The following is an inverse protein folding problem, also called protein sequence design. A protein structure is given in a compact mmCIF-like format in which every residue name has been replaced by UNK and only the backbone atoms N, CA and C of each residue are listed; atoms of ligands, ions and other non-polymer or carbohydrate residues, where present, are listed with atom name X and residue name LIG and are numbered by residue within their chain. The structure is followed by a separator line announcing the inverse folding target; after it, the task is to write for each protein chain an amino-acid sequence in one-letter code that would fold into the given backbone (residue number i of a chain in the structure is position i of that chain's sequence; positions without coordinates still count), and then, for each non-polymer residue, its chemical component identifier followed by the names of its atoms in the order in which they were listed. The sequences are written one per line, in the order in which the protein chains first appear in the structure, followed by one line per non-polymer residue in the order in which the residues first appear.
data_IF_748308246324
#
_entry.id   IF_748308246324
#
_cell.length_a   1.000
_cell.length_b   1.000
_cell.length_c   1.000
_cell.angle_alpha   90.00
_cell.angle_beta   90.00
_cell.angle_gamma   90.00
#
_symmetry.space_group_name_H-M   'P 1'
#
loop_
_entity.id
_entity.type
_entity.pdbx_description
1 polymer ?
#
# COMPACT_ATOMS: atom_id res chain seq x y z
N UNK A 1 16.37 -20.12 37.34
CA UNK A 1 16.46 -21.39 36.37
C UNK A 1 15.32 -21.08 35.32
N UNK A 2 15.95 -20.44 34.16
CA UNK A 2 14.91 -20.02 32.84
C UNK A 2 15.21 -21.02 31.93
N UNK A 3 14.55 -22.22 31.15
CA UNK A 3 14.89 -22.71 30.43
C UNK A 3 13.53 -22.36 29.14
N UNK A 4 13.14 -22.32 28.03
CA UNK A 4 12.11 -22.29 27.31
C UNK A 4 12.02 -20.31 27.00
N UNK A 5 13.28 -19.95 26.59
CA UNK A 5 13.28 -18.83 26.18
C UNK A 5 13.00 -18.84 24.23
N UNK A 6 12.48 -18.89 23.57
CA UNK A 6 12.29 -18.76 22.31
C UNK A 6 12.88 -17.61 21.25
N UNK A 7 13.94 -17.46 20.98
CA UNK A 7 14.32 -16.06 20.01
C UNK A 7 14.07 -16.71 18.40
N UNK A 8 13.51 -15.65 17.89
CA UNK A 8 13.38 -15.59 16.26
C UNK A 8 13.83 -14.82 16.24
N UNK A 9 15.05 -14.52 15.51
CA UNK A 9 16.16 -13.53 14.31
C UNK A 9 15.14 -13.56 13.67
N UNK A 10 14.34 -13.53 12.92
CA UNK A 10 13.69 -12.95 12.10
C UNK A 10 12.29 -13.81 11.47
N UNK A 11 11.23 -13.27 10.86
CA UNK A 11 10.00 -13.95 10.51
C UNK A 11 9.85 -13.47 9.03
N UNK A 12 9.48 -14.10 7.57
CA UNK A 12 9.17 -14.11 6.82
C UNK A 12 7.77 -14.71 6.31
N UNK A 13 6.73 -13.86 5.49
CA UNK A 13 5.86 -14.53 5.50
C UNK A 13 5.74 -13.63 3.80
N UNK A 14 5.50 -14.79 2.86
CA UNK A 14 5.39 -14.42 1.51
C UNK A 14 4.22 -15.20 1.43
N UNK A 15 3.12 -14.49 0.46
CA UNK A 15 1.94 -14.81 0.16
C UNK A 15 1.78 -14.26 -1.44
N UNK A 16 0.76 -14.68 -2.25
CA UNK A 16 0.42 -14.08 -3.75
C UNK A 16 -1.24 -14.74 -3.74
N UNK A 17 -1.67 -13.87 -4.39
CA UNK A 17 -2.96 -13.84 -4.77
C UNK A 17 -3.95 -13.64 -3.47
N UNK A 18 -3.73 -13.15 -2.50
CA UNK A 18 -4.01 -12.28 -1.27
C UNK A 18 -5.49 -12.21 -1.24
N UNK A 19 -6.27 -12.85 -0.72
CA UNK A 19 -8.21 -12.48 -0.46
C UNK A 19 -8.38 -12.42 0.98
N UNK A 20 -9.10 -11.57 1.73
CA UNK A 20 -10.08 -10.98 2.81
C UNK A 20 -10.66 -11.56 2.64
N UNK A 21 -12.01 -12.10 3.63
CA UNK A 21 -13.27 -12.30 3.75
C UNK A 21 -14.16 -10.81 2.97
N UNK A 22 -13.56 -9.54 3.67
CA UNK A 22 -13.73 -8.29 3.10
C UNK A 22 -13.88 -7.86 1.85
N UNK A 23 -13.22 -8.37 1.01
CA UNK A 23 -13.17 -8.48 -0.40
C UNK A 23 -11.53 -7.45 -0.32
N UNK A 24 -10.98 -7.25 0.51
CA UNK A 24 -9.29 -6.42 0.04
C UNK A 24 -8.91 -7.92 -1.10
N UNK A 25 -8.47 -7.33 -2.00
CA UNK A 25 -7.38 -8.14 -2.38
C UNK A 25 -6.10 -7.38 -2.81
N UNK A 26 -5.17 -8.91 -2.99
CA UNK A 26 -3.48 -8.43 -3.05
C UNK A 26 -2.63 -9.33 -4.07
N UNK A 27 -2.14 -9.07 -5.29
CA UNK A 27 -1.09 -9.98 -5.59
C UNK A 27 -0.58 -10.68 -5.09
N UNK A 28 0.58 -9.98 -4.40
CA UNK A 28 1.43 -10.23 -3.63
C UNK A 28 1.49 -9.39 -2.13
N UNK A 29 1.90 -10.21 -1.08
CA UNK A 29 1.83 -9.59 0.31
C UNK A 29 3.26 -10.54 1.05
N UNK A 30 4.54 -9.30 1.04
CA UNK A 30 5.49 -9.66 1.97
C UNK A 30 5.55 -9.28 3.63
N UNK A 31 6.11 -9.62 4.02
CA UNK A 31 6.24 -9.03 6.02
C UNK A 31 7.31 -9.71 6.25
N UNK A 32 8.08 -8.71 6.89
CA UNK A 32 9.26 -9.41 7.08
C UNK A 32 9.42 -8.49 8.61
N UNK A 33 9.79 -9.61 9.48
CA UNK A 33 9.55 -9.27 10.95
C UNK A 33 10.85 -9.44 11.59
N UNK A 34 11.81 -8.26 11.84
CA UNK A 34 13.13 -8.47 12.95
C UNK A 34 12.70 -8.88 14.08
N UNK A 35 13.70 -9.76 15.05
CA UNK A 35 13.33 -9.94 16.18
C UNK A 35 12.08 -10.11 17.06
N UNK A 36 11.67 -11.04 16.91
CA UNK A 36 10.57 -11.78 17.92
C UNK A 36 10.72 -12.54 18.90
N UNK A 37 10.67 -11.93 20.06
CA UNK A 37 10.91 -12.66 21.34
C UNK A 37 9.07 -13.34 22.21
N UNK A 38 9.19 -14.77 22.33
CA UNK A 38 7.55 -15.38 22.48
C UNK A 38 8.37 -15.60 24.35
N UNK A 39 6.92 -14.85 25.31
CA UNK A 39 7.30 -15.36 26.36
C UNK A 39 6.55 -16.82 26.08
N UNK A 40 7.27 -17.74 26.58
CA UNK A 40 7.03 -19.19 26.75
C UNK A 40 6.16 -19.31 28.10
N UNK A 41 5.94 -18.40 29.37
CA UNK A 41 5.66 -18.52 30.38
C UNK A 41 4.19 -18.45 30.28
N UNK A 42 3.85 -17.47 29.70
CA UNK A 42 2.64 -17.05 29.07
C UNK A 42 1.86 -18.07 28.26
N UNK A 43 3.02 -18.33 27.24
CA UNK A 43 2.61 -19.42 26.23
C UNK A 43 2.18 -20.64 26.78
N UNK A 44 2.86 -21.14 27.89
CA UNK A 44 2.44 -22.94 28.52
C UNK A 44 1.72 -22.37 29.78
N UNK A 45 1.33 -21.52 30.54
CA UNK A 45 0.78 -21.40 31.81
C UNK A 45 -0.97 -20.68 31.73
N UNK A 46 -0.69 -19.64 30.38
CA UNK A 46 -1.85 -19.18 29.88
C UNK A 46 -2.67 -19.53 28.80
N UNK A 47 -1.78 -20.28 28.26
CA UNK A 47 -2.38 -20.54 26.78
C UNK A 47 -2.68 -19.80 25.49
N UNK A 48 -1.50 -18.57 26.03
CA UNK A 48 -1.84 -17.34 25.23
C UNK A 48 -0.50 -16.90 24.87
N UNK A 49 -0.35 -16.38 23.52
CA UNK A 49 0.90 -16.18 22.82
C UNK A 49 1.58 -14.54 23.58
N UNK A 50 2.27 -13.90 24.04
CA UNK A 50 2.86 -12.85 24.41
C UNK A 50 4.27 -12.67 23.85
N UNK A 51 4.30 -11.26 24.02
CA UNK A 51 5.72 -10.99 23.50
C UNK A 51 6.39 -10.13 24.46
N UNK A 52 7.61 -10.68 24.47
CA UNK A 52 8.71 -9.91 25.98
C UNK A 52 9.60 -9.09 25.14
N UNK A 53 9.31 -8.11 25.44
CA UNK A 53 10.40 -6.77 25.54
C UNK A 53 9.18 -5.92 24.87
N UNK A 54 10.46 -4.97 23.44
CA UNK A 54 9.83 -4.15 23.00
C UNK A 54 8.97 -4.72 21.93
N UNK A 55 7.94 -3.91 21.54
CA UNK A 55 7.27 -4.74 19.97
C UNK A 55 8.36 -5.26 19.05
N UNK A 56 8.36 -5.83 18.41
CA UNK A 56 8.72 -6.47 17.04
C UNK A 56 8.53 -5.51 16.12
N UNK A 57 9.84 -5.04 15.54
CA UNK A 57 9.40 -4.22 14.01
C UNK A 57 10.13 -4.97 12.78
N UNK A 58 9.42 -4.20 11.86
CA UNK A 58 9.47 -5.07 10.31
C UNK A 58 9.14 -4.16 9.34
N UNK A 59 9.05 -4.44 7.72
CA UNK A 59 8.04 -3.92 7.28
C UNK A 59 7.38 -5.15 6.13
N UNK A 60 6.52 -4.59 5.55
CA UNK A 60 5.74 -4.91 4.79
C UNK A 60 5.30 -4.91 3.89
N UNK A 61 5.59 -5.03 2.07
CA UNK A 61 5.22 -4.73 1.03
C UNK A 61 3.91 -5.00 0.82
N UNK A 62 2.78 -4.62 0.47
CA UNK A 62 1.58 -5.14 -0.53
C UNK A 62 1.78 -4.47 -2.14
N UNK A 63 1.50 -5.47 -3.11
CA UNK A 63 1.99 -5.31 -4.27
C UNK A 63 0.17 -5.31 -4.92
N UNK A 64 -0.40 -4.36 -5.44
CA UNK A 64 -1.53 -4.29 -5.89
C UNK A 64 -1.82 -4.00 -7.29
N UNK A 65 -2.63 -4.52 -8.31
CA UNK A 65 -2.65 -3.53 -9.62
C UNK A 65 -3.95 -3.08 -9.48
N UNK A 66 -4.72 -2.25 -10.46
CA UNK A 66 -5.51 -1.01 -10.17
C UNK A 66 -6.84 -1.50 -9.48
N UNK A 67 -7.29 -3.07 -10.14
CA UNK A 67 -8.60 -3.93 -8.98
C UNK A 67 -8.30 -3.97 -7.75
N UNK A 68 -7.16 -4.50 -7.50
CA UNK A 68 -7.11 -4.97 -5.94
C UNK A 68 -6.71 -3.10 -4.96
N UNK A 69 -6.53 -1.63 -6.26
CA UNK A 69 -6.40 -0.82 -5.22
C UNK A 69 -7.56 -0.81 -4.91
N UNK A 70 -8.40 -0.37 -6.16
CA UNK A 70 -9.83 0.02 -6.34
C UNK A 70 -10.65 -0.75 -4.81
N UNK A 71 -10.44 -2.21 -4.77
CA UNK A 71 -10.94 -3.16 -3.50
C UNK A 71 -10.24 -2.56 -2.33
N UNK A 72 -8.81 -2.14 -2.21
CA UNK A 72 -8.49 -1.52 -1.02
C UNK A 72 -9.17 -0.29 -0.73
N UNK A 73 -9.05 0.59 -1.50
CA UNK A 73 -10.13 2.01 -1.36
C UNK A 73 -11.37 1.81 -0.71
N UNK A 74 -11.70 0.75 -0.84
CA UNK A 74 -13.20 0.61 0.18
C UNK A 74 -13.49 -0.24 1.14
N UNK A 75 -12.20 -0.75 1.56
CA UNK A 75 -11.91 -1.35 2.88
C UNK A 75 -12.35 -0.58 3.99
N UNK A 76 -12.67 -1.43 5.08
CA UNK A 76 -13.38 -0.48 6.30
C UNK A 76 -12.44 -0.15 6.82
N UNK A 77 -11.18 -0.47 6.71
CA UNK A 77 -9.74 0.07 7.58
C UNK A 77 -9.44 1.20 6.87
N UNK A 78 -9.26 1.00 5.65
CA UNK A 78 -9.03 2.37 4.64
C UNK A 78 -10.04 3.17 5.33
N UNK A 79 -11.52 3.22 4.73
CA UNK A 79 -12.08 4.12 4.66
C UNK A 79 -12.05 4.48 6.22
N UNK A 80 -11.43 4.29 7.43
CA UNK A 80 -11.81 4.78 8.54
C UNK A 80 -10.31 5.84 8.42
N UNK A 81 -9.31 5.24 8.12
CA UNK A 81 -7.95 5.88 8.06
C UNK A 81 -8.18 7.33 6.86
N UNK A 82 -9.20 7.18 5.61
CA UNK A 82 -9.22 8.44 4.96
C UNK A 82 -11.08 9.34 5.31
N UNK A 83 -11.40 8.47 6.30
CA UNK A 83 -12.18 9.86 6.90
C UNK A 83 -12.25 10.92 7.17
N UNK A 84 -10.30 11.26 7.43
CA UNK A 84 -10.21 13.02 7.82
C UNK A 84 -9.22 13.64 7.12
N UNK A 85 -9.30 12.47 5.68
CA UNK A 85 -8.04 12.47 4.40
C UNK A 85 -7.69 14.12 3.92
N UNK A 86 -8.90 14.64 3.64
CA UNK A 86 -8.79 16.16 3.21
C UNK A 86 -9.17 17.37 4.07
N UNK A 87 -8.35 17.92 4.48
CA UNK A 87 -8.93 18.92 5.74
C UNK A 87 -9.88 18.28 6.81
N UNK A 88 -9.62 17.02 7.18
CA UNK A 88 -10.51 16.84 8.23
C UNK A 88 -12.04 16.07 7.69
N UNK A 89 -12.18 16.18 6.62
CA UNK A 89 -13.43 15.47 5.52
C UNK A 89 -12.80 14.65 5.42
N UNK A 90 -13.95 13.84 4.50
CA UNK A 90 -13.96 12.54 3.95
C UNK A 90 -13.29 12.67 2.38
N UNK A 91 -12.73 11.63 1.81
CA UNK A 91 -12.59 11.65 0.61
C UNK A 91 -12.96 10.22 0.02
N UNK A 92 -14.39 9.87 -0.49
CA UNK A 92 -14.74 9.18 -1.16
C UNK A 92 -14.55 8.63 -2.34
N UNK A 93 -13.54 7.73 -2.34
CA UNK A 93 -12.90 7.55 -3.46
C UNK A 93 -13.91 5.93 -4.47
N UNK A 94 -13.91 6.41 -6.09
CA UNK A 94 -14.68 5.06 -6.72
C UNK A 94 -13.87 4.50 -7.03
N UNK A 95 -13.77 3.19 -6.40
CA UNK A 95 -13.07 2.16 -6.77
C UNK A 95 -13.04 1.51 -8.25
N UNK A 96 -13.68 2.15 -9.28
CA UNK A 96 -14.26 1.19 -10.48
C UNK A 96 -12.87 2.54 -11.95
N UNK A 97 -12.66 3.84 -10.92
CA UNK A 97 -11.75 4.78 -11.38
C UNK A 97 -10.36 4.81 -11.74
N UNK A 98 -10.41 3.92 -10.98
CA UNK A 98 -8.34 3.86 -10.37
C UNK A 98 -7.48 3.01 -11.79
N UNK A 99 -6.61 3.56 -12.13
CA UNK A 99 -5.97 3.13 -13.49
C UNK A 99 -4.04 3.10 -12.56
N UNK A 100 -3.07 1.95 -12.97
CA UNK A 100 -2.20 2.63 -13.27
C UNK A 100 -1.48 2.68 -14.39
N UNK A 101 -0.37 3.70 -14.20
CA UNK A 101 0.07 3.82 -15.78
C UNK A 101 1.56 3.86 -15.62
N UNK A 102 2.25 2.90 -16.11
CA UNK A 102 3.76 3.14 -16.13
C UNK A 102 4.03 4.30 -17.35
N UNK A 103 4.89 4.78 -17.39
CA UNK A 103 5.41 5.53 -18.36
C UNK A 103 6.91 5.24 -18.78
N UNK A 104 6.92 4.46 -20.32
CA UNK A 104 8.20 4.39 -20.53
C UNK A 104 9.34 5.17 -20.60
N UNK A 105 9.25 6.29 -19.96
CA UNK A 105 10.37 7.30 -20.06
C UNK A 105 10.98 7.35 -18.75
N UNK A 106 10.23 6.44 -17.85
CA UNK A 106 10.61 6.15 -16.35
C UNK A 106 9.53 6.73 -15.10
N UNK A 107 9.10 6.39 -14.16
CA UNK A 107 8.33 6.71 -13.26
C UNK A 107 6.89 6.05 -13.78
N UNK A 108 5.61 6.70 -13.41
CA UNK A 108 4.57 6.03 -13.72
C UNK A 108 2.79 6.93 -12.85
N UNK A 109 2.37 6.64 -13.16
CA UNK A 109 1.29 7.45 -12.53
C UNK A 109 0.05 6.73 -12.06
N UNK A 110 -0.61 6.39 -10.23
CA UNK A 110 -1.64 6.63 -10.75
C UNK A 110 -2.90 7.20 -10.21
N UNK A 111 -3.99 7.02 -11.12
CA UNK A 111 -5.02 8.07 -10.94
C UNK A 111 -6.40 7.53 -10.67
N UNK A 112 -7.51 7.87 -9.06
CA UNK A 112 -9.29 7.86 -9.05
C UNK A 112 -9.37 8.85 -9.11
N UNK A 113 -10.76 8.78 -8.93
CA UNK A 113 -12.01 9.37 -8.92
C UNK A 113 -12.37 9.51 -7.33
N UNK A 114 -12.93 10.91 -7.06
CA UNK A 114 -13.58 10.25 -5.58
C UNK A 114 -14.57 11.84 -5.47
N UNK A 115 -15.04 11.74 -4.24
CA UNK A 115 -16.39 12.72 -3.93
C UNK A 115 -15.25 13.52 -2.69
N UNK A 116 -14.95 14.67 -2.61
CA UNK A 116 -14.87 15.31 -1.32
C UNK A 116 -16.04 15.67 -0.34
N UNK A 117 -16.20 15.44 0.90
CA UNK A 117 -17.12 15.11 1.93
C UNK A 117 -17.63 17.00 2.23
N UNK A 118 -16.40 17.69 1.68
CA UNK A 118 -16.86 18.94 1.85
C UNK A 118 -18.04 20.22 1.53
N UNK A 119 -17.58 19.50 0.35
CA UNK A 119 -18.35 20.33 -0.82
C UNK A 119 -19.09 19.85 -1.96
N UNK A 120 -19.22 18.21 -1.85
CA UNK A 120 -19.54 17.57 -2.37
C UNK A 120 -19.44 17.08 -3.69
N UNK A 121 -18.14 17.90 -4.73
CA UNK A 121 -17.97 17.67 -5.80
C UNK A 121 -16.85 16.63 -5.98
N UNK A 122 -16.69 16.12 -7.05
CA UNK A 122 -15.60 14.81 -7.73
C UNK A 122 -14.33 15.63 -8.22
N UNK A 123 -13.63 14.87 -7.71
CA UNK A 123 -12.06 14.83 -8.26
C UNK A 123 -11.58 13.96 -8.82
N UNK A 124 -10.67 14.32 -9.71
CA UNK A 124 -9.60 13.21 -10.64
C UNK A 124 -8.66 13.78 -9.66
N UNK A 125 -7.83 12.78 -8.97
CA UNK A 125 -6.55 12.37 -8.58
C UNK A 125 -5.67 12.26 -9.67
N UNK A 126 -4.30 12.79 -9.18
CA UNK A 126 -3.08 11.99 -9.90
C UNK A 126 -1.83 12.16 -8.95
N UNK A 127 -1.45 10.72 -8.90
CA UNK A 127 -0.33 10.68 -8.01
C UNK A 127 0.70 9.79 -8.65
N UNK A 128 1.96 10.65 -8.49
CA UNK A 128 3.01 9.99 -8.45
C UNK A 128 4.12 10.00 -7.94
N UNK A 129 4.45 8.44 -7.48
CA UNK A 129 4.49 7.72 -6.47
C UNK A 129 6.76 8.46 -6.31
N UNK A 130 6.69 8.42 -5.33
CA UNK A 130 8.52 9.37 -5.42
C UNK A 130 9.52 7.99 -5.79
N UNK A 131 9.86 7.82 -7.14
CA UNK A 131 11.23 6.40 -7.60
C UNK A 131 11.81 5.88 -6.32
N UNK A 132 11.33 5.04 -5.63
CA UNK A 132 12.63 4.38 -4.98
C UNK A 132 13.36 2.92 -5.26
N UNK A 133 14.40 2.79 -5.58
CA UNK A 133 14.81 1.68 -5.88
C UNK A 133 14.65 1.11 -4.63
N UNK A 134 13.67 -0.72 -4.64
CA UNK A 134 13.09 -1.56 -3.39
C UNK A 134 14.42 -1.41 -2.53
N UNK A 135 13.85 -1.95 -1.18
CA UNK A 135 15.25 -2.18 -0.23
C UNK A 135 15.15 -3.91 -0.71
N UNK A 136 16.03 -4.32 -1.26
CA UNK A 136 16.45 -5.42 -1.62
C UNK A 136 16.69 -5.90 -0.52
N UNK A 137 15.94 -7.36 0.13
CA UNK A 137 16.21 -8.07 1.21
C UNK A 137 18.04 -8.41 0.66
N UNK A 138 18.40 -8.46 2.07
CA UNK A 138 19.84 -9.18 1.88
C UNK A 138 20.88 -8.81 1.16
N UNK A 139 22.00 -7.77 1.02
CA UNK A 139 23.24 -7.82 0.95
C UNK A 139 24.03 -6.77 2.10
N UNK A 140 24.59 -7.48 2.77
CA UNK A 140 25.82 -6.98 3.57
C UNK A 140 26.18 -5.02 3.35
N UNK A 141 26.08 -5.00 4.49
CA UNK A 141 26.60 -3.58 5.13
C UNK A 141 28.17 -3.42 3.94
N UNK A 142 27.75 -2.39 2.63
CA UNK A 142 28.92 -1.48 2.58
C UNK A 142 28.63 -0.52 2.10
N UNK A 143 29.06 0.52 3.02
CA UNK A 143 29.26 2.20 2.51
C UNK A 143 29.17 2.57 0.80
N UNK A 144 28.63 3.43 0.46
CA UNK A 144 28.51 3.69 -1.07
C UNK A 144 27.79 5.14 -1.01
N UNK A 145 28.20 5.95 -0.72
CA UNK A 145 28.08 7.32 -1.12
C UNK A 145 27.34 7.94 -2.47
N UNK A 146 26.51 8.64 -2.11
CA UNK A 146 25.41 9.11 -3.41
C UNK A 146 23.95 8.86 -3.44
N UNK A 147 23.50 9.02 -1.98
CA UNK A 147 22.22 8.89 -1.54
C UNK A 147 21.18 9.75 -2.57
N UNK A 148 20.84 10.23 -3.59
CA UNK A 148 20.00 11.47 -4.20
C UNK A 148 18.46 11.06 -3.59
N UNK A 149 18.41 12.30 -2.95
CA UNK A 149 17.19 12.64 -2.09
C UNK A 149 15.86 11.81 -2.55
N UNK A 150 15.22 11.03 -1.41
CA UNK A 150 13.88 10.70 -1.90
C UNK A 150 13.00 11.58 -2.38
N UNK A 151 12.78 11.14 -3.75
CA UNK A 151 11.31 12.20 -4.51
C UNK A 151 10.33 11.65 -3.78
N UNK A 152 10.20 12.66 -3.10
CA UNK A 152 8.84 13.11 -2.77
C UNK A 152 7.10 12.97 -3.01
N UNK A 153 6.65 11.84 -2.81
CA UNK A 153 4.90 11.89 -3.30
C UNK A 153 4.64 12.51 -4.07
N UNK A 154 4.14 12.76 -5.12
CA UNK A 154 3.36 13.81 -5.91
C UNK A 154 1.99 14.03 -6.01
N UNK A 155 1.58 14.68 -6.02
CA UNK A 155 0.05 14.09 -5.81
C UNK A 155 -0.41 16.03 -6.41
N UNK A 156 -1.29 15.68 -7.73
CA UNK A 156 -2.46 16.53 -8.40
C UNK A 156 -3.95 16.48 -8.02
N UNK A 157 -4.34 17.20 -7.94
CA UNK A 157 -6.50 17.01 -8.45
C UNK A 157 -6.39 18.26 -9.35
N UNK A 158 -7.58 17.96 -9.88
CA UNK A 158 -8.56 18.44 -11.26
C UNK A 158 -9.99 18.07 -10.77
N UNK A 159 -10.85 19.33 -10.38
CA UNK A 159 -12.10 19.34 -10.20
C UNK A 159 -13.20 18.95 -11.74
N UNK A 160 -13.74 17.65 -11.31
CA UNK A 160 -14.48 17.17 -12.59
C UNK A 160 -15.64 17.58 -12.38
N UNK A 161 -16.44 18.63 -13.49
CA UNK A 161 -17.85 19.32 -13.28
C UNK A 161 -18.91 18.45 -13.74
N UNK A 162 -19.42 18.08 -12.83
CA UNK A 162 -21.31 17.84 -13.37
C UNK A 162 -21.94 18.15 -14.13
N UNK A 163 -21.71 19.44 -14.22
CA UNK A 163 -22.11 20.65 -15.42
C UNK A 163 -21.34 21.82 -15.21
N UNK A 164 -21.82 22.76 -16.41
CA UNK A 164 -20.51 23.59 -16.87
C UNK A 164 -20.39 24.61 -16.06
N UNK A 165 -20.15 24.65 -14.82
CA UNK A 165 -19.09 25.74 -14.07
C UNK A 165 -17.98 25.15 -13.97
N UNK A 166 -17.44 26.62 -14.02
CA UNK A 166 -15.81 26.78 -13.83
C UNK A 166 -15.60 25.94 -12.60
N UNK A 167 -14.22 25.34 -13.12
CA UNK A 167 -13.30 24.58 -12.09
C UNK A 167 -12.81 25.40 -10.94
N UNK A 168 -13.09 24.60 -10.11
CA UNK A 168 -12.39 25.42 -8.57
C UNK A 168 -10.71 25.07 -8.32
N UNK A 169 -9.90 25.72 -8.70
CA UNK A 169 -8.55 25.38 -8.24
C UNK A 169 -7.87 25.26 -7.24
N UNK A 170 -8.75 25.88 -6.45
CA UNK A 170 -8.42 25.94 -5.19
C UNK A 170 -8.76 24.59 -4.09
N UNK A 171 -10.00 24.49 -4.72
CA UNK A 171 -10.58 23.26 -4.01
C UNK A 171 -9.78 22.26 -4.57
N UNK A 172 -9.56 21.93 -5.95
CA UNK A 172 -8.57 21.09 -6.12
C UNK A 172 -7.13 20.82 -5.38
N UNK A 173 -6.57 22.03 -5.36
CA UNK A 173 -5.29 22.21 -4.87
C UNK A 173 -5.45 21.46 -3.24
N UNK A 174 -5.98 21.92 -2.17
CA UNK A 174 -6.64 21.30 -1.08
C UNK A 174 -6.96 20.03 -0.80
N UNK A 175 -7.45 19.20 -2.47
CA UNK A 175 -7.85 17.97 -2.29
C UNK A 175 -6.52 17.32 -2.47
N UNK A 176 -5.70 17.76 -3.62
CA UNK A 176 -4.06 17.22 -3.96
C UNK A 176 -3.77 17.37 -2.78
N UNK A 177 -3.11 18.24 -1.87
CA UNK A 177 -2.22 18.42 -0.27
C UNK A 177 -3.01 17.32 0.71
N UNK A 178 -4.43 17.21 0.72
CA UNK A 178 -4.84 16.43 1.62
C UNK A 178 -4.96 15.07 1.55
N UNK A 179 -5.13 14.25 0.23
CA UNK A 179 -4.35 12.84 -0.47
C UNK A 179 -3.00 12.87 -0.08
N UNK A 180 -2.15 13.85 -0.65
CA UNK A 180 -0.69 13.64 -0.18
C UNK A 180 -0.35 13.53 0.93
N UNK A 181 -1.12 14.20 1.81
CA UNK A 181 -0.49 13.64 3.56
C UNK A 181 -0.98 12.50 3.76
N UNK A 182 -2.52 12.46 3.75
CA UNK A 182 -3.10 10.82 4.10
C UNK A 182 -2.33 10.42 3.74
N UNK A 183 -1.73 10.04 2.28
CA UNK A 183 -0.60 8.94 1.96
C UNK A 183 0.57 8.90 2.15
N UNK A 184 1.17 10.04 3.16
CA UNK A 184 2.58 10.07 3.49
C UNK A 184 2.24 10.08 4.78
N UNK A 185 1.52 10.03 5.41
CA UNK A 185 1.39 9.90 7.05
C UNK A 185 0.50 8.66 7.37
N UNK A 186 -0.33 8.11 5.81
CA UNK A 186 -0.84 6.86 6.51
C UNK A 186 -0.62 5.47 7.66
N UNK A 187 -1.88 4.94 8.26
CA UNK A 187 -1.79 4.56 9.52
C UNK A 187 -2.85 3.36 9.61
N UNK A 188 -2.45 1.92 9.35
CA UNK A 188 -3.54 0.99 9.81
C UNK A 188 -3.48 0.20 10.79
N UNK A 189 -4.27 0.09 11.35
CA UNK A 189 -4.36 -0.65 13.15
C UNK A 189 -5.22 -2.40 12.81
N UNK A 190 -4.04 -3.24 12.31
CA UNK A 190 -4.89 -4.02 12.20
C UNK A 190 -5.12 -5.16 13.36
N UNK A 191 -5.81 -4.75 14.38
CA UNK A 191 -6.11 -5.84 15.63
C UNK A 191 -4.90 -6.17 16.69
N UNK A 192 -3.65 -5.16 16.62
CA UNK A 192 -2.57 -5.19 17.05
C UNK A 192 -1.38 -5.24 16.58
N UNK A 193 -1.60 -4.75 15.04
CA UNK A 193 -0.06 -5.03 13.96
C UNK A 193 -0.66 -3.82 13.48
N UNK A 194 0.31 -2.68 14.16
CA UNK A 194 0.17 -1.19 13.51
C UNK A 194 1.12 -1.43 11.60
N UNK A 195 0.74 -0.49 11.04
CA UNK A 195 1.38 -0.72 9.69
C UNK A 195 1.04 1.07 9.18
N UNK A 196 2.55 1.71 9.08
CA UNK A 196 2.65 2.80 9.21
C UNK A 196 3.69 3.13 7.66
N UNK A 197 3.84 4.39 7.50
CA UNK A 197 4.52 5.29 6.76
C UNK A 197 4.95 4.46 5.63
N UNK A 198 3.93 4.87 5.04
CA UNK A 198 3.81 4.52 3.27
C UNK A 198 4.68 4.73 2.57
N UNK A 199 5.67 4.09 1.38
CA UNK A 199 6.13 4.77 0.29
C UNK A 199 6.18 3.53 -0.69
N UNK A 200 5.21 4.68 -1.27
CA UNK A 200 4.81 3.93 -2.96
C UNK A 200 5.97 4.31 -4.16
N UNK A 201 5.66 3.11 -4.45
CA UNK A 201 6.66 2.47 -5.53
C UNK A 201 6.04 1.74 -7.13
N UNK A 202 6.29 2.65 -8.47
CA UNK A 202 5.46 1.61 -9.48
C UNK A 202 6.43 0.73 -9.94
N UNK A 203 5.90 -0.33 -10.66
CA UNK A 203 6.87 -1.27 -11.39
C UNK A 203 6.14 -1.84 -12.21
N UNK A 204 5.97 -2.25 -13.57
CA UNK A 204 5.69 -3.14 -14.21
C UNK A 204 5.79 -4.45 -13.62
N UNK A 205 4.40 -5.27 -13.57
CA UNK A 205 4.01 -7.03 -13.26
C UNK A 205 5.31 -7.68 -13.65
N UNK A 206 6.37 -8.06 -13.83
CA UNK A 206 6.88 -9.59 -14.61
C UNK A 206 6.67 -10.39 -13.48
N UNK A 207 5.04 -10.94 -13.97
CA UNK A 207 4.29 -12.49 -13.80
C UNK A 207 5.78 -13.23 -13.59
N UNK A 208 5.81 -13.77 -12.00
CA UNK A 208 6.29 -15.24 -12.18
C UNK A 208 6.10 -16.53 -13.11
N UNK A 209 7.46 -16.79 -14.02
CA UNK A 209 6.89 -18.39 -14.45
C UNK A 209 5.98 -17.54 -15.86
N UNK A 210 6.33 -17.44 -16.90
CA UNK A 210 5.71 -18.20 -18.00
C UNK A 210 7.50 -18.51 -19.10
N UNK A 211 7.39 -19.31 -19.49
CA UNK A 211 7.97 -20.16 -20.19
C UNK A 211 7.93 -19.54 -21.50
N UNK A 212 9.51 -19.24 -22.06
CA UNK A 212 9.95 -19.04 -23.49
C UNK A 212 9.05 -18.75 -24.26
N UNK A 213 8.85 -17.56 -25.33
CA UNK A 213 8.75 -18.01 -26.90
C UNK A 213 7.31 -17.32 -27.24
N UNK A 214 7.26 -16.16 -27.84
CA UNK A 214 6.57 -15.50 -28.95
C UNK A 214 6.47 -13.82 -28.94
N UNK A 215 7.49 -13.52 -30.06
CA UNK A 215 6.92 -12.78 -30.86
C UNK A 215 6.04 -11.09 -30.28
N UNK A 216 6.74 -10.24 -30.32
CA UNK A 216 5.86 -8.88 -30.64
C UNK A 216 5.77 -8.87 -32.46
N UNK A 217 4.31 -8.11 -32.57
CA UNK A 217 4.02 -7.19 -33.89
C UNK A 217 2.89 -6.62 -33.24
N UNK A 218 3.35 -5.23 -33.39
CA UNK A 218 2.55 -4.21 -33.01
C UNK A 218 1.21 -4.04 -34.04
N UNK A 219 0.48 -3.08 -33.93
CA UNK A 219 -0.12 -1.70 -34.77
C UNK A 219 -0.90 -0.63 -34.00
N UNK A 220 -0.87 0.24 -33.94
CA UNK A 220 -1.55 1.70 -33.91
C UNK A 220 -3.01 1.58 -33.96
N UNK A 221 -3.85 2.30 -33.28
CA UNK A 221 -4.57 3.04 -33.38
C UNK A 221 -5.54 3.27 -32.84
N UNK A 222 -6.31 4.45 -32.34
CA UNK A 222 -7.70 5.33 -31.78
C UNK A 222 -8.45 4.31 -30.75
N UNK A 223 -8.87 4.97 -29.65
CA UNK A 223 -10.11 5.44 -29.02
C UNK A 223 -10.72 3.60 -29.03
N UNK A 224 -10.53 3.37 -27.81
CA UNK A 224 -11.62 2.40 -26.76
C UNK A 224 -11.24 2.38 -25.40
N UNK A 225 -12.40 2.70 -24.76
CA UNK A 225 -12.37 2.58 -23.41
C UNK A 225 -11.51 1.77 -22.27
N UNK A 226 -10.90 2.25 -21.60
CA UNK A 226 -9.81 1.88 -21.00
C UNK A 226 -9.60 0.07 -20.49
N UNK A 227 -8.44 -0.68 -21.66
CA UNK A 227 -8.34 -1.25 -20.82
C UNK A 227 -7.11 -1.48 -20.00
N UNK A 228 -7.82 -1.82 -19.01
CA UNK A 228 -7.23 -1.89 -17.64
C UNK A 228 -5.61 -2.77 -17.63
N UNK A 229 -4.60 -1.74 -18.14
CA UNK A 229 -3.51 -2.66 -17.73
C UNK A 229 -3.05 -3.35 -16.77
N UNK A 230 -3.67 -4.68 -16.48
CA UNK A 230 -3.35 -5.93 -15.90
C UNK A 230 -1.95 -5.51 -15.30
N UNK A 231 -1.31 -5.30 -16.12
CA UNK A 231 0.50 -5.72 -16.47
C UNK A 231 0.80 -5.09 -15.21
N UNK A 232 0.53 -3.79 -14.51
CA UNK A 232 0.73 -2.02 -14.03
C UNK A 232 0.45 -2.61 -12.74
N UNK A 233 1.46 -2.26 -11.36
CA UNK A 233 1.55 -2.45 -10.03
C UNK A 233 2.24 -1.90 -9.45
N UNK A 234 1.20 -1.28 -8.10
CA UNK A 234 1.78 -0.60 -6.98
C UNK A 234 2.41 -1.34 -5.97
N UNK A 235 3.21 -0.91 -5.63
CA UNK A 235 4.02 -1.72 -4.07
C UNK A 235 3.61 -0.19 -3.12
N UNK A 236 3.07 -0.71 -2.26
CA UNK A 236 2.98 -0.25 -0.74
C UNK A 236 4.11 -0.96 0.06
N UNK A 237 4.98 0.06 0.36
CA UNK A 237 5.81 -0.55 1.28
C UNK A 237 5.98 0.19 2.97
N UNK A 238 5.49 -0.05 3.62
CA UNK A 238 5.35 -0.04 4.92
C UNK A 238 5.76 -0.66 5.75
N UNK A 239 5.96 0.56 7.94
CA UNK A 239 6.84 0.29 8.32
C UNK A 239 5.94 -0.39 9.32
N UNK A 240 5.95 -2.28 9.83
CA UNK A 240 5.14 -2.64 10.80
C UNK A 240 5.30 -2.56 12.10
N UNK A 241 4.75 -2.97 13.35
CA UNK A 241 4.96 -3.20 14.48
C UNK A 241 3.82 -3.62 15.12
N UNK A 242 4.62 -4.53 15.48
CA UNK A 242 3.14 -6.29 16.44
C UNK A 242 3.37 -5.34 17.56
N UNK A 243 1.92 -4.92 18.32
CA UNK A 243 1.84 -4.66 19.35
C UNK A 243 1.14 -6.02 20.28
N UNK A 244 0.55 -6.84 20.02
CA UNK A 244 0.13 -8.07 20.70
C UNK A 244 -0.63 -8.49 19.13
N UNK A 245 -0.56 -10.15 19.49
CA UNK A 245 -1.18 -10.90 18.34
C UNK A 245 -2.63 -10.84 18.98
N UNK A 246 -3.42 -11.17 17.80
CA UNK A 246 -4.96 -11.45 18.33
C UNK A 246 -4.86 -12.79 18.73
N UNK A 247 -5.90 -13.19 19.92
CA UNK A 247 -5.84 -14.58 20.05
C UNK A 247 -6.38 -15.14 19.27
N UNK A 248 -5.12 -16.17 19.42
CA UNK A 248 -5.22 -17.23 18.39
C UNK A 248 -5.86 -18.89 18.85
N UNK A 249 -6.96 -18.78 18.21
CA UNK A 249 -7.53 -20.07 19.22
C UNK A 249 -6.89 -21.54 18.49
N UNK A 250 -6.07 -21.58 19.65
CA UNK A 250 -5.65 -22.77 19.56
C UNK A 250 -6.19 -23.79 20.07
N UNK A 251 -7.09 -24.69 19.43
CA UNK A 251 -7.84 -25.67 19.98
C UNK A 251 -6.26 -27.18 19.79
N UNK A 252 -5.93 -27.61 20.41
CA UNK A 252 -4.91 -28.35 21.08
C UNK A 252 -5.70 -29.63 21.27
#
# INVERSE_FOLDING_TARGET
MGVLEGRFRSMGIIGEGWRTPLGMTARRLEVDISGLHVDYGVLVMQRKVAIKGSPPKGHTTITLNARDLGAFTQHPLFLRAAATAVQGHAFAFDPDSVSIVHHPSGGGEVRFEGVWAADGERYRVLMQPGGHRHHAAAATATTGDGAAAPKKLRVGAQHVPRGGGAPDAAAAGRVAAGIADFFTNMALDLDGIEVTRPVLSLRPWRGGSAAAGGGYRGSSSSDKAGVVNEGDVLDICMRVRIRSFPPLNMQF
#
